data_IF_725615211308
#
_entry.id   IF_725615211308
#
_cell.length_a   1.000
_cell.length_b   1.000
_cell.length_c   1.000
_cell.angle_alpha   90.00
_cell.angle_beta   90.00
_cell.angle_gamma   90.00
#
_symmetry.space_group_name_H-M   'P 1'
#
loop_
_entity.id
_entity.type
_entity.pdbx_description
1 polymer ?
#
# COMPACT_ATOMS: atom_id res chain seq x y z
N UNK A 1 13.28 44.80 -3.02
CA UNK A 1 12.01 43.71 -3.72
C UNK A 1 12.88 42.67 -2.82
N UNK A 2 12.32 41.92 -1.74
CA UNK A 2 13.06 40.76 -1.39
C UNK A 2 13.09 39.40 -1.93
N UNK A 3 14.01 39.12 -2.36
CA UNK A 3 14.43 37.86 -3.11
C UNK A 3 13.87 36.54 -2.58
N UNK A 4 13.18 35.90 -3.61
CA UNK A 4 12.32 34.39 -2.74
C UNK A 4 13.46 33.56 -1.98
N UNK A 5 13.20 33.38 -0.62
CA UNK A 5 13.70 32.30 0.52
C UNK A 5 13.95 30.99 -0.74
N UNK A 6 14.85 29.84 -0.78
CA UNK A 6 14.51 29.26 -1.57
C UNK A 6 14.23 27.50 -0.92
N UNK A 7 13.23 26.76 -1.10
CA UNK A 7 12.23 26.36 -0.26
C UNK A 7 13.20 25.15 0.46
N UNK A 8 12.95 25.02 1.66
CA UNK A 8 13.44 24.13 2.58
C UNK A 8 13.65 22.52 2.30
N UNK A 9 14.92 22.30 2.25
CA UNK A 9 14.54 20.66 2.00
C UNK A 9 14.41 19.69 3.59
N UNK A 10 13.12 18.54 3.09
CA UNK A 10 12.51 18.04 3.74
C UNK A 10 13.29 16.97 4.13
N UNK A 11 14.44 17.02 5.26
CA UNK A 11 15.02 15.88 6.17
C UNK A 11 14.08 14.84 6.47
N UNK A 12 12.80 15.31 6.87
CA UNK A 12 11.83 14.59 8.00
C UNK A 12 10.98 13.16 7.30
N UNK A 13 11.20 13.94 5.27
CA UNK A 13 10.72 12.64 4.52
C UNK A 13 9.21 12.73 4.88
N UNK A 14 8.32 13.57 5.18
CA UNK A 14 7.01 13.50 5.42
C UNK A 14 6.34 12.88 4.12
N UNK A 15 6.72 12.48 3.21
CA UNK A 15 6.41 12.04 1.94
C UNK A 15 6.05 10.94 2.04
N UNK A 16 7.26 9.67 2.74
CA UNK A 16 7.58 8.67 2.75
C UNK A 16 6.37 8.32 4.22
N UNK A 17 6.67 9.37 5.12
CA UNK A 17 5.51 8.42 6.46
C UNK A 17 3.67 8.77 5.89
N UNK A 18 4.01 9.72 4.85
CA UNK A 18 2.20 9.24 4.47
C UNK A 18 1.90 8.64 3.47
N UNK A 19 2.96 8.27 2.69
CA UNK A 19 2.95 6.98 2.12
C UNK A 19 2.26 4.88 2.68
N UNK A 20 3.44 5.86 3.50
CA UNK A 20 3.12 4.30 4.91
C UNK A 20 1.63 4.41 5.38
N UNK A 21 1.14 5.35 5.84
CA UNK A 21 0.11 5.59 6.43
C UNK A 21 -0.76 5.65 5.72
N UNK A 22 -0.79 5.91 4.44
CA UNK A 22 -1.75 5.79 3.32
C UNK A 22 -1.78 3.87 3.00
N UNK A 23 -0.77 3.52 2.91
CA UNK A 23 -0.65 2.11 2.45
C UNK A 23 -1.53 1.39 3.96
N UNK A 24 -1.33 1.40 5.42
CA UNK A 24 -2.37 1.44 6.03
C UNK A 24 -3.57 1.40 5.70
N UNK A 25 -4.78 2.48 4.89
CA UNK A 25 -5.66 2.19 4.54
C UNK A 25 -5.83 1.28 3.56
N UNK A 26 -5.52 0.80 2.39
CA UNK A 26 -5.55 -0.26 1.31
C UNK A 26 -5.36 -1.51 2.07
N UNK A 27 -4.43 -1.34 3.94
CA UNK A 27 -4.74 -3.20 4.26
C UNK A 27 -6.14 -2.70 4.92
N UNK A 28 -6.60 -1.73 5.44
CA UNK A 28 -7.77 -1.65 6.21
C UNK A 28 -9.22 -2.33 5.46
N UNK A 29 -9.19 -1.40 4.64
CA UNK A 29 -9.69 -2.10 3.32
C UNK A 29 -10.17 -3.24 3.54
N UNK A 30 -8.95 -4.04 2.27
CA UNK A 30 -8.93 -5.75 2.39
C UNK A 30 -9.46 -6.00 3.47
N UNK A 31 -9.31 -6.07 4.95
CA UNK A 31 -9.51 -6.74 6.20
C UNK A 31 -10.77 -6.43 5.75
N UNK A 32 -11.62 -5.35 5.52
CA UNK A 32 -13.06 -5.42 5.73
C UNK A 32 -13.82 -6.23 4.74
N UNK A 33 -13.03 -6.51 3.59
CA UNK A 33 -13.63 -7.27 2.45
C UNK A 33 -12.72 -8.88 2.82
N UNK A 34 -11.94 -9.14 3.39
CA UNK A 34 -11.92 -10.62 4.09
C UNK A 34 -13.26 -10.75 4.54
N UNK A 35 -13.40 -9.68 5.72
CA UNK A 35 -14.49 -10.57 6.51
C UNK A 35 -16.07 -10.42 5.95
N UNK A 36 -16.22 -9.09 5.23
CA UNK A 36 -17.66 -8.92 5.06
C UNK A 36 -17.82 -8.93 3.72
N UNK A 37 -17.49 -9.35 2.80
CA UNK A 37 -16.99 -9.02 1.26
C UNK A 37 -16.85 -7.49 0.98
N UNK A 38 -17.01 -7.32 -0.44
CA UNK A 38 -17.19 -6.45 -0.90
C UNK A 38 -18.49 -5.58 -0.82
N UNK A 39 -18.87 -4.09 0.00
CA UNK A 39 -19.93 -4.08 -0.36
C UNK A 39 -21.13 -3.20 -1.07
N UNK A 40 -22.20 -3.61 -1.38
CA UNK A 40 -22.76 -2.57 -2.61
C UNK A 40 -21.93 -2.73 -4.01
N UNK A 41 -21.82 -1.59 -4.62
CA UNK A 41 -20.91 -1.70 -5.80
C UNK A 41 -19.15 -1.36 -5.29
N UNK A 42 -18.92 -1.58 -4.88
CA UNK A 42 -17.63 -1.24 -4.08
C UNK A 42 -16.63 -2.50 -5.15
N UNK A 43 -15.39 -2.20 -5.55
CA UNK A 43 -14.42 -2.74 -6.26
C UNK A 43 -13.27 -2.27 -6.40
N UNK A 44 -12.25 -2.91 -6.13
CA UNK A 44 -10.88 -2.17 -6.39
C UNK A 44 -9.77 -2.69 -7.50
N UNK A 45 -9.17 -2.11 -7.93
CA UNK A 45 -7.94 -2.30 -8.97
C UNK A 45 -7.12 -1.86 -8.19
N UNK A 46 -6.04 -2.68 -7.80
CA UNK A 46 -4.60 -2.89 -7.45
C UNK A 46 -3.76 -2.98 -8.11
N UNK A 47 -2.84 -2.29 -8.66
CA UNK A 47 -1.25 -2.17 -9.55
C UNK A 47 -0.38 -2.49 -8.41
N UNK A 48 0.57 -3.44 -9.04
CA UNK A 48 1.76 -3.79 -8.15
C UNK A 48 2.65 -4.37 -8.96
N UNK A 49 4.17 -4.17 -8.17
CA UNK A 49 5.34 -4.72 -8.97
C UNK A 49 5.41 -6.12 -9.07
N UNK A 50 5.38 -6.49 -10.04
CA UNK A 50 5.52 -7.91 -9.81
C UNK A 50 6.59 -8.45 -9.50
N UNK A 51 7.59 -7.85 -9.48
CA UNK A 51 9.47 -8.03 -9.38
C UNK A 51 9.92 -7.96 -8.45
N UNK A 52 8.79 -7.39 -7.17
CA UNK A 52 9.10 -6.90 -5.88
C UNK A 52 9.40 -7.93 -4.88
N UNK A 53 10.49 -8.32 -4.26
CA UNK A 53 10.56 -9.27 -3.19
C UNK A 53 9.30 -9.82 -2.23
N UNK A 54 9.03 -10.83 -2.46
CA UNK A 54 7.79 -11.23 -2.06
C UNK A 54 6.78 -11.63 -2.43
N UNK A 55 6.40 -11.03 -3.36
CA UNK A 55 5.59 -11.28 -4.75
C UNK A 55 5.68 -12.65 -5.95
N UNK A 56 4.42 -13.27 -5.02
CA UNK A 56 4.47 -14.89 -5.48
C UNK A 56 2.98 -15.40 -6.76
N UNK A 57 4.00 -15.75 -7.66
CA UNK A 57 2.86 -15.98 -9.37
C UNK A 57 3.23 -16.84 -10.19
N UNK A 58 2.05 -16.99 -10.80
CA UNK A 58 2.84 -18.24 -11.50
C UNK A 58 3.71 -17.99 -12.66
N UNK A 59 4.68 -18.62 -13.33
CA UNK A 59 5.49 -18.52 -14.40
C UNK A 59 4.88 -18.06 -15.40
N UNK A 60 3.66 -18.39 -16.37
CA UNK A 60 2.75 -17.94 -17.17
C UNK A 60 2.12 -16.27 -17.27
N UNK A 61 1.83 -16.19 -15.70
CA UNK A 61 1.52 -14.84 -15.60
C UNK A 61 2.66 -14.09 -14.91
N UNK A 62 3.83 -14.21 -14.76
CA UNK A 62 5.12 -13.60 -14.49
C UNK A 62 5.93 -13.12 -16.02
N UNK A 63 5.63 -14.17 -16.80
CA UNK A 63 6.12 -13.58 -18.09
C UNK A 63 5.09 -13.16 -19.16
N UNK A 64 4.13 -12.82 -18.66
CA UNK A 64 2.96 -11.87 -19.26
C UNK A 64 2.87 -10.70 -18.74
N UNK A 65 3.33 -10.85 -17.36
CA UNK A 65 3.15 -9.25 -16.96
C UNK A 65 4.46 -8.97 -15.89
N UNK A 66 5.58 -9.04 -16.90
CA UNK A 66 6.77 -8.58 -16.56
C UNK A 66 7.66 -8.06 -15.26
N UNK A 67 6.77 -6.76 -15.53
CA UNK A 67 7.11 -5.33 -14.40
C UNK A 67 5.98 -4.97 -13.76
N UNK A 68 4.82 -4.85 -13.90
CA UNK A 68 3.65 -4.67 -13.14
C UNK A 68 2.66 -5.70 -13.71
N UNK A 69 1.22 -5.63 -12.54
CA UNK A 69 0.29 -5.86 -13.30
C UNK A 69 -1.09 -5.56 -11.86
N UNK A 70 -1.94 -5.29 -12.71
CA UNK A 70 -3.34 -4.94 -11.96
C UNK A 70 -4.10 -5.98 -11.88
N UNK A 71 -4.75 -6.41 -10.79
CA UNK A 71 -5.92 -7.03 -10.45
C UNK A 71 -7.15 -5.97 -10.09
N UNK A 72 -7.99 -7.31 -10.26
CA UNK A 72 -9.07 -6.61 -10.36
C UNK A 72 -10.04 -7.33 -8.92
N UNK A 73 -10.21 -6.79 -7.65
CA UNK A 73 -11.16 -7.77 -6.69
C UNK A 73 -12.82 -6.73 -6.77
N UNK A 74 -13.54 -7.39 -7.50
CA UNK A 74 -14.97 -7.28 -7.36
C UNK A 74 -15.99 -8.86 -7.32
N UNK A 75 -16.57 -9.58 -8.18
CA UNK A 75 -17.37 -10.55 -8.32
C UNK A 75 -16.53 -11.69 -8.04
N UNK A 76 -15.29 -12.37 -8.20
CA UNK A 76 -14.50 -13.31 -9.20
C UNK A 76 -13.17 -13.00 -8.36
N UNK A 77 -13.48 -13.18 -6.99
CA UNK A 77 -12.45 -13.38 -6.36
C UNK A 77 -12.36 -15.04 -5.34
N UNK A 78 -11.82 -15.57 -4.93
CA UNK A 78 -11.93 -16.08 -3.59
C UNK A 78 -10.82 -16.34 -2.92
N UNK A 79 -10.59 -17.28 -1.63
CA UNK A 79 -9.63 -16.89 -0.52
C UNK A 79 -8.86 -15.99 -0.54
N UNK A 80 -9.38 -14.72 -0.14
CA UNK A 80 -8.60 -13.13 0.19
C UNK A 80 -8.60 -13.81 1.69
N UNK A 81 -7.20 -13.51 1.82
CA UNK A 81 -6.31 -13.45 3.29
C UNK A 81 -5.35 -12.27 3.43
N UNK A 82 -5.71 -11.51 4.41
CA UNK A 82 -4.75 -10.50 4.70
C UNK A 82 -4.06 -10.70 6.34
N UNK A 83 -2.92 -10.59 5.98
CA UNK A 83 -1.87 -10.41 6.93
C UNK A 83 -1.31 -9.02 7.16
N UNK A 84 -0.03 -8.90 8.05
CA UNK A 84 0.28 -7.44 8.15
C UNK A 84 1.02 -6.75 7.59
N UNK A 85 2.00 -7.80 6.33
CA UNK A 85 2.55 -7.38 6.14
C UNK A 85 2.26 -7.58 4.32
N UNK A 86 1.09 -8.43 4.48
CA UNK A 86 1.02 -8.86 2.68
C UNK A 86 -0.30 -9.46 2.50
N UNK A 87 -0.94 -9.27 1.44
CA UNK A 87 -2.49 -10.55 1.35
C UNK A 87 -2.37 -11.06 0.34
N UNK A 88 -3.15 -12.79 0.20
CA UNK A 88 -3.05 -13.45 -0.57
C UNK A 88 -4.64 -13.55 -1.27
N UNK A 89 -4.75 -13.90 -2.20
CA UNK A 89 -5.91 -13.96 -3.39
C UNK A 89 -5.77 -14.87 -4.50
N UNK A 90 -6.78 -15.01 -4.89
CA UNK A 90 -7.69 -16.46 -5.78
C UNK A 90 -7.77 -15.93 -6.44
N UNK A 91 -6.95 -15.82 -8.02
CA UNK A 91 -8.26 -15.06 -8.95
C UNK A 91 -8.34 -15.60 -10.47
N UNK A 92 -8.74 -15.75 -11.09
CA UNK A 92 -9.12 -17.00 -12.68
C UNK A 92 -8.39 -15.88 -13.69
N UNK A 93 -7.25 -16.12 -14.64
CA UNK A 93 -6.76 -15.87 -15.72
C UNK A 93 -6.99 -16.89 -16.64
N UNK A 94 -7.85 -16.69 -18.26
CA UNK A 94 -8.38 -17.12 -18.65
C UNK A 94 -8.42 -18.78 -18.27
N UNK A 95 -9.41 -18.24 -17.42
CA UNK A 95 -10.52 -19.76 -16.94
C UNK A 95 -9.35 -20.88 -16.06
N UNK A 96 -8.37 -20.14 -15.52
CA UNK A 96 -7.43 -20.95 -14.96
C UNK A 96 -7.17 -19.96 -13.52
N UNK A 97 -7.73 -21.18 -12.41
CA UNK A 97 -7.95 -20.16 -10.93
C UNK A 97 -5.89 -20.06 -10.55
N UNK A 98 -5.41 -19.04 -10.17
CA UNK A 98 -4.22 -18.89 -9.55
C UNK A 98 -3.97 -18.19 -8.50
N UNK A 99 -3.36 -18.23 -7.56
CA UNK A 99 -3.29 -17.71 -6.16
C UNK A 99 -2.45 -16.85 -6.34
N UNK A 100 -2.20 -15.87 -6.00
CA UNK A 100 -1.35 -14.33 -6.19
C UNK A 100 -1.26 -14.25 -4.77
N UNK A 101 -0.02 -13.55 -3.97
CA UNK A 101 0.62 -13.41 -2.84
C UNK A 101 1.54 -12.08 -2.65
N UNK A 102 0.69 -11.10 -2.53
CA UNK A 102 1.67 -9.80 -3.19
C UNK A 102 2.11 -8.96 -1.78
N UNK A 103 2.90 -8.72 -1.51
CA UNK A 103 3.32 -8.02 -0.11
C UNK A 103 2.67 -6.64 -0.55
N UNK A 104 2.53 -5.60 0.97
CA UNK A 104 1.84 -4.05 0.62
C UNK A 104 2.97 -2.98 0.33
N UNK A 105 3.62 -3.45 0.42
CA UNK A 105 5.16 -2.51 -0.06
C UNK A 105 5.41 -2.64 -1.63
N UNK A 106 4.86 -3.70 -2.52
CA UNK A 106 4.92 -4.00 -3.59
C UNK A 106 3.76 -3.23 -4.22
N UNK A 107 2.22 -3.04 -3.87
CA UNK A 107 1.37 -1.85 -4.48
C UNK A 107 1.62 -0.57 -4.89
N UNK A 108 2.01 -0.36 -6.02
CA UNK A 108 2.01 0.84 -6.63
C UNK A 108 0.79 1.85 -6.80
N UNK A 109 -0.32 1.23 -6.84
CA UNK A 109 -1.83 2.32 -6.68
C UNK A 109 -2.71 1.09 -6.59
N UNK A 110 -3.87 2.06 -5.89
CA UNK A 110 -5.09 1.05 -5.35
C UNK A 110 -6.41 2.12 -5.70
N UNK A 111 -7.11 1.76 -6.17
CA UNK A 111 -8.53 2.73 -7.21
C UNK A 111 -9.49 2.13 -6.55
N UNK A 112 -10.87 2.59 -6.12
CA UNK A 112 -11.52 2.07 -5.98
C UNK A 112 -12.99 3.25 -6.84
N UNK A 113 -13.60 2.91 -8.33
CA UNK A 113 -13.87 3.43 -8.98
C UNK A 113 -15.79 4.36 -8.38
N UNK A 114 -15.95 3.12 -7.84
CA UNK A 114 -17.59 3.34 -7.26
C UNK A 114 -17.44 4.46 -6.88
N UNK A 115 -16.56 5.25 -5.25
CA UNK A 115 -16.60 6.54 -4.92
C UNK A 115 -15.43 7.27 -5.21
N UNK A 116 -14.68 6.77 -6.50
CA UNK A 116 -13.73 7.88 -6.95
C UNK A 116 -12.44 7.98 -5.95
N UNK A 117 -12.34 6.98 -5.48
CA UNK A 117 -10.97 7.36 -4.82
C UNK A 117 -9.92 6.57 -4.81
N UNK A 118 -8.55 6.98 -5.13
CA UNK A 118 -7.34 6.66 -5.40
C UNK A 118 -6.56 6.62 -4.89
N UNK A 119 -5.27 5.67 -4.99
CA UNK A 119 -4.13 5.97 -4.31
C UNK A 119 -2.74 5.56 -5.05
N UNK A 120 -1.67 6.62 -4.80
CA UNK A 120 -0.93 6.17 -5.67
C UNK A 120 0.07 6.26 -4.69
N UNK A 121 1.37 4.97 -5.10
CA UNK A 121 2.52 5.03 -3.80
C UNK A 121 3.84 4.87 -5.04
N UNK A 122 4.95 5.42 -4.37
CA UNK A 122 6.39 4.89 -4.75
C UNK A 122 6.54 3.57 -4.39
N UNK A 123 6.73 3.06 -5.10
CA UNK A 123 7.81 1.60 -4.57
C UNK A 123 9.06 1.49 -5.01
N UNK A 124 9.63 2.09 -3.30
CA UNK A 124 11.20 2.04 -3.38
C UNK A 124 11.61 0.56 -3.89
N UNK A 125 12.25 0.35 -5.08
CA UNK A 125 13.03 -0.81 -5.15
C UNK A 125 14.16 -0.99 -4.14
N UNK A 126 13.93 -2.37 -3.26
CA UNK A 126 15.43 -2.29 -2.50
C UNK A 126 16.21 -2.96 -3.35
N UNK A 127 16.89 -2.03 -4.08
CA UNK A 127 18.43 -2.09 -4.86
C UNK A 127 19.12 -3.16 -3.85
N UNK A 128 19.73 -3.84 -4.03
CA UNK A 128 20.39 -5.26 -3.18
C UNK A 128 20.95 -4.39 -1.96
N UNK A 129 20.22 -4.93 -0.88
CA UNK A 129 21.17 -4.32 0.56
C UNK A 129 22.13 -5.66 0.64
N UNK A 130 23.41 -5.27 0.68
CA UNK A 130 23.95 -6.23 0.97
C UNK A 130 23.86 -7.08 2.06
N UNK A 131 23.46 -8.34 2.13
CA UNK A 131 23.11 -8.98 3.69
C UNK A 131 24.07 -8.51 4.89
N UNK A 132 24.01 -8.02 5.58
CA UNK A 132 24.53 -7.55 6.50
C UNK A 132 24.27 -9.13 7.48
N UNK A 133 25.15 -9.60 7.54
CA UNK A 133 25.62 -10.80 8.47
C UNK A 133 25.16 -11.11 9.23
N UNK A 134 24.39 -12.26 10.49
CA UNK A 134 23.85 -12.43 11.38
C UNK A 134 24.84 -12.07 12.71
N UNK A 135 24.02 -11.49 13.66
CA UNK A 135 24.59 -12.18 14.74
C UNK A 135 23.05 -11.79 16.30
N UNK A 136 23.23 -12.78 16.69
CA UNK A 136 21.74 -12.77 17.59
C UNK A 136 22.61 -13.59 18.74
N UNK A 137 22.67 -13.25 19.97
CA UNK A 137 21.78 -13.53 20.84
C UNK A 137 21.53 -12.88 22.17
N UNK A 138 20.19 -12.87 22.58
CA UNK A 138 20.05 -13.14 23.92
C UNK A 138 19.51 -11.97 25.06
N UNK A 139 18.02 -12.07 25.15
CA UNK A 139 17.81 -12.23 27.02
C UNK A 139 17.11 -11.17 27.92
N UNK A 140 16.45 -10.98 28.05
CA UNK A 140 15.73 -11.36 29.57
C UNK A 140 15.41 -10.09 30.21
N UNK A 141 14.19 -10.02 30.50
CA UNK A 141 12.93 -9.49 31.54
C UNK A 141 12.54 -7.73 31.25
N UNK A 142 11.44 -7.76 31.47
CA UNK A 142 10.41 -7.83 32.62
C UNK A 142 9.85 -6.09 33.11
N UNK A 143 8.24 -6.14 32.98
CA UNK A 143 7.75 -5.87 34.09
C UNK A 143 6.53 -4.23 33.85
N UNK A 144 5.81 -4.09 33.88
CA UNK A 144 4.61 -3.38 34.74
C UNK A 144 4.50 -2.38 33.92
N UNK A 145 3.22 -1.60 33.61
CA UNK A 145 2.29 -1.07 34.72
C UNK A 145 1.82 0.46 34.04
N UNK A 146 0.79 1.20 33.71
CA UNK A 146 0.02 2.04 33.79
C UNK A 146 0.21 3.06 33.67
N UNK A 147 0.16 4.45 32.80
CA UNK A 147 -0.38 5.53 33.34
C UNK A 147 -1.54 6.15 32.68
N UNK A 148 -2.97 6.74 32.82
CA UNK A 148 -3.85 6.99 32.41
C UNK A 148 -3.66 9.01 31.52
N UNK A 149 -4.38 8.82 30.58
CA UNK A 149 -5.06 10.48 30.29
C UNK A 149 -3.79 11.94 30.05
N UNK A 150 -4.61 12.12 28.76
CA UNK A 150 -5.19 13.44 28.90
C UNK A 150 -5.24 14.22 27.46
N UNK A 151 -6.17 14.31 27.25
CA UNK A 151 -7.06 15.04 26.40
C UNK A 151 -6.28 16.30 25.94
N UNK A 152 -6.41 16.93 24.70
CA UNK A 152 -6.21 17.97 24.60
C UNK A 152 -6.44 18.65 23.27
N UNK A 153 -7.45 19.37 22.75
CA UNK A 153 -8.03 19.84 21.68
C UNK A 153 -7.08 21.18 21.37
N UNK A 154 -6.63 21.47 20.17
CA UNK A 154 -7.03 23.13 19.68
C UNK A 154 -6.22 22.81 18.34
N UNK A 155 -7.02 23.20 17.47
CA UNK A 155 -6.74 24.81 16.53
C UNK A 155 -5.96 24.25 15.14
N UNK A 156 -6.56 24.09 13.52
CA UNK A 156 -6.58 24.59 12.44
C UNK A 156 -5.36 25.82 12.64
N UNK A 157 -4.58 25.67 11.81
CA UNK A 157 -3.99 26.89 10.89
C UNK A 157 -3.53 25.95 9.21
N UNK A 158 -4.08 26.68 8.61
CA UNK A 158 -4.09 26.86 6.87
C UNK A 158 -2.88 27.03 6.52
N UNK A 159 -1.89 26.25 5.71
CA UNK A 159 -0.60 26.46 5.05
C UNK A 159 -0.60 25.27 3.92
N UNK A 160 -0.87 26.16 2.85
CA UNK A 160 -0.68 25.55 1.51
C UNK A 160 0.75 24.78 1.39
N UNK A 161 0.95 23.25 1.82
CA UNK A 161 1.63 22.63 1.04
C UNK A 161 1.48 21.37 0.13
N UNK A 162 2.59 21.64 -0.61
CA UNK A 162 1.74 20.81 -2.14
C UNK A 162 1.58 19.11 -1.65
N UNK A 163 0.69 18.86 -2.07
CA UNK A 163 -0.32 17.29 -1.85
C UNK A 163 0.23 15.96 -1.94
N UNK A 164 0.30 15.27 -1.07
CA UNK A 164 -0.24 14.11 -1.69
C UNK A 164 -0.80 13.76 -2.47
N UNK A 165 -0.48 13.14 -3.64
CA UNK A 165 -0.69 13.22 -4.90
C UNK A 165 -2.18 12.09 -4.95
N UNK A 166 -3.33 12.08 -4.52
CA UNK A 166 -4.78 12.03 -4.16
C UNK A 166 -4.90 12.48 -5.63
N UNK A 167 -5.09 11.14 -6.87
CA UNK A 167 -5.45 11.71 -7.72
C UNK A 167 -6.70 11.38 -8.70
N UNK A 168 -7.47 12.21 -9.06
CA UNK A 168 -8.33 11.89 -9.57
C UNK A 168 -8.16 10.97 -10.91
N UNK A 169 -9.64 10.72 -10.97
CA UNK A 169 -9.77 9.38 -11.86
C UNK A 169 -8.56 9.78 -13.72
N UNK A 170 -9.13 11.11 -14.26
CA UNK A 170 -8.30 11.35 -15.45
C UNK A 170 -6.95 10.76 -15.91
N UNK A 171 -5.96 11.05 -14.34
CA UNK A 171 -4.84 10.43 -14.56
C UNK A 171 -4.23 9.06 -14.90
N UNK A 172 -5.70 8.12 -15.10
CA UNK A 172 -5.33 7.04 -15.10
C UNK A 172 -6.00 6.26 -16.68
N UNK A 173 -6.75 7.27 -17.17
CA UNK A 173 -7.23 7.39 -18.60
C UNK A 173 -6.30 7.25 -19.86
N UNK A 174 -5.09 7.66 -19.73
CA UNK A 174 -4.05 7.46 -20.68
C UNK A 174 -3.06 6.51 -20.70
N UNK A 175 -2.96 5.59 -21.29
CA UNK A 175 -2.56 4.65 -22.55
C UNK A 175 -2.44 3.64 -23.46
#
# INVERSE_FOLDING_TARGET
>A
MAEPKPPVEDLMRYDQLAQLALRGVVREALRRVEREGLPGEHHFYIAFNTRYPGVILSARTMERYPREMTIVLQHQYWNLKVHDTWFEVELSFDNIPEKLIIPFNAVKGFLDPAVQFGLQFEVVAVEDQPEAATDAPGGSNGSSADHKSATSEAESTDGEGEKAKVVSLDAFRKK
#
